data_IF_664804451163
#
_entry.id   IF_664804451163
#
_cell.length_a   1.000
_cell.length_b   1.000
_cell.length_c   1.000
_cell.angle_alpha   90.00
_cell.angle_beta   90.00
_cell.angle_gamma   90.00
#
_symmetry.space_group_name_H-M   'P 1'
#
loop_
_entity.id
_entity.type
_entity.pdbx_description
1 polymer ?
#
# COMPACT_ATOMS: atom_id res chain seq x y z
N UNK A 1 -29.22 7.64 20.61
CA UNK A 1 -29.62 6.36 19.44
C UNK A 1 -28.05 6.32 19.13
N UNK A 2 -27.69 4.61 19.80
CA UNK A 2 -26.52 4.33 19.44
C UNK A 2 -26.13 3.63 18.24
N UNK A 3 -25.19 4.56 17.36
CA UNK A 3 -24.93 4.03 16.27
C UNK A 3 -23.61 5.06 15.59
N UNK A 4 -22.39 4.40 16.55
CA UNK A 4 -21.08 4.30 16.31
C UNK A 4 -20.34 2.68 16.59
N UNK A 5 -21.11 1.85 16.60
CA UNK A 5 -20.07 0.41 16.32
C UNK A 5 -19.61 1.17 14.85
N UNK A 6 -18.34 1.09 15.61
CA UNK A 6 -16.71 0.97 15.19
C UNK A 6 -16.96 -0.41 14.42
N UNK A 7 -17.05 -0.92 12.90
CA UNK A 7 -17.04 -2.20 12.90
C UNK A 7 -15.69 -2.98 13.67
N UNK A 8 -15.55 -3.16 14.10
CA UNK A 8 -14.27 -4.21 15.05
C UNK A 8 -14.21 -5.46 14.80
N UNK A 9 -14.11 -5.72 13.11
CA UNK A 9 -14.00 -7.04 12.82
C UNK A 9 -13.82 -7.65 14.08
N UNK A 10 -14.34 -9.44 14.18
CA UNK A 10 -14.03 -10.05 15.48
C UNK A 10 -12.78 -10.32 15.39
N UNK A 11 -12.37 -10.30 16.89
CA UNK A 11 -11.18 -10.81 16.90
C UNK A 11 -11.35 -12.82 17.09
N UNK A 12 -11.06 -12.70 15.89
CA UNK A 12 -10.81 -14.40 15.86
C UNK A 12 -11.17 -14.76 14.20
N UNK A 13 -9.80 -14.44 13.52
CA UNK A 13 -9.60 -15.15 12.22
C UNK A 13 -8.00 -15.60 12.34
N UNK A 14 -7.88 -16.82 12.49
CA UNK A 14 -6.30 -17.28 12.64
C UNK A 14 -5.20 -16.34 12.44
N UNK A 15 -4.76 -15.37 13.01
CA UNK A 15 -3.80 -14.75 13.35
C UNK A 15 -2.39 -15.63 13.41
N UNK A 16 -1.30 -15.69 12.64
CA UNK A 16 -0.07 -16.17 12.56
C UNK A 16 1.06 -15.75 13.58
N UNK A 17 1.73 -16.31 14.26
CA UNK A 17 2.57 -15.36 14.66
C UNK A 17 3.89 -15.08 13.66
N UNK A 18 4.20 -14.18 14.16
CA UNK A 18 5.46 -13.38 13.70
C UNK A 18 6.96 -14.02 13.94
N UNK A 19 6.74 -15.63 13.86
CA UNK A 19 8.16 -16.24 14.21
C UNK A 19 9.05 -16.20 13.59
N UNK A 20 10.05 -16.70 13.46
CA UNK A 20 11.16 -17.34 12.59
C UNK A 20 10.86 -17.11 10.74
N UNK A 21 9.62 -18.15 10.24
CA UNK A 21 9.51 -18.19 9.06
C UNK A 21 8.74 -16.90 8.60
N UNK A 22 8.32 -15.91 9.29
CA UNK A 22 7.86 -14.33 9.06
C UNK A 22 8.67 -13.57 8.31
N UNK A 23 10.13 -13.95 8.69
CA UNK A 23 11.11 -13.35 7.81
C UNK A 23 11.54 -13.48 6.22
N UNK A 24 11.12 -15.06 6.38
CA UNK A 24 10.95 -15.09 4.98
C UNK A 24 9.67 -14.72 4.05
N UNK A 25 8.51 -14.93 4.47
CA UNK A 25 7.74 -14.58 4.02
C UNK A 25 7.59 -12.77 3.78
N UNK A 26 7.99 -12.07 4.72
CA UNK A 26 8.63 -11.05 4.36
C UNK A 26 9.15 -10.38 3.23
N UNK A 27 10.33 -11.30 2.99
CA UNK A 27 11.72 -11.16 2.26
C UNK A 27 10.93 -11.09 0.75
N UNK A 28 10.18 -12.36 0.85
CA UNK A 28 9.30 -13.33 -0.61
C UNK A 28 8.44 -12.25 -1.38
N UNK A 29 7.28 -11.69 -0.20
CA UNK A 29 6.60 -10.83 -0.64
C UNK A 29 7.07 -9.34 -0.71
N UNK A 30 7.92 -8.61 -0.19
CA UNK A 30 8.59 -7.48 -0.53
C UNK A 30 9.32 -7.63 -2.18
N UNK A 31 10.31 -8.98 -2.38
CA UNK A 31 11.00 -8.86 -3.58
C UNK A 31 9.68 -9.25 -4.89
N UNK A 32 8.47 -10.41 -4.71
CA UNK A 32 7.00 -9.95 -5.31
C UNK A 32 6.58 -8.17 -5.27
N UNK A 33 6.27 -7.98 -4.76
CA UNK A 33 5.69 -6.61 -4.67
C UNK A 33 7.15 -5.67 -5.57
N UNK A 34 8.14 -5.86 -5.36
CA UNK A 34 9.00 -5.12 -6.26
C UNK A 34 9.02 -5.25 -7.53
N UNK A 35 8.96 -6.21 -7.70
CA UNK A 35 9.11 -6.66 -9.53
C UNK A 35 7.98 -6.07 -9.56
N UNK A 36 6.49 -6.59 -9.31
CA UNK A 36 5.69 -5.95 -9.86
C UNK A 36 5.34 -4.89 -9.78
N UNK A 37 6.13 -3.90 -9.18
CA UNK A 37 5.63 -2.54 -9.00
C UNK A 37 6.60 -1.89 -9.90
N UNK A 38 7.60 -2.36 -10.18
CA UNK A 38 8.58 -2.14 -11.43
C UNK A 38 8.16 -2.17 -12.92
N UNK A 39 7.58 -3.43 -12.70
CA UNK A 39 6.64 -3.91 -14.23
C UNK A 39 5.68 -2.99 -14.42
N UNK A 40 4.82 -2.40 -13.16
CA UNK A 40 3.77 -2.20 -13.68
C UNK A 40 3.78 -0.77 -14.23
N UNK A 41 4.92 0.35 -13.69
CA UNK A 41 5.12 1.56 -13.95
C UNK A 41 6.36 1.81 -15.06
N UNK A 42 6.99 0.33 -15.76
CA UNK A 42 7.48 0.07 -17.21
C UNK A 42 6.41 0.28 -17.58
N UNK A 43 5.53 -0.66 -17.51
CA UNK A 43 4.46 -0.60 -18.85
C UNK A 43 3.58 0.22 -18.92
N UNK A 44 3.62 1.56 -18.28
CA UNK A 44 2.70 2.74 -18.26
C UNK A 44 2.74 3.39 -19.80
N UNK A 45 1.90 4.05 -20.69
CA UNK A 45 1.92 4.43 -21.40
C UNK A 45 2.30 6.01 -21.19
N UNK A 46 3.08 6.75 -22.86
CA UNK A 46 3.45 8.20 -22.51
C UNK A 46 2.48 9.02 -21.24
N UNK A 47 0.86 8.77 -22.20
CA UNK A 47 0.10 9.80 -21.60
C UNK A 47 -0.26 9.35 -19.98
N UNK A 48 0.09 8.21 -19.51
CA UNK A 48 0.15 8.20 -18.06
C UNK A 48 1.15 8.33 -17.32
N UNK A 49 2.83 8.31 -17.77
CA UNK A 49 3.53 9.10 -17.70
C UNK A 49 3.29 10.34 -17.20
N UNK A 50 2.98 11.22 -18.08
CA UNK A 50 2.40 13.13 -17.94
C UNK A 50 1.51 13.37 -16.58
N UNK A 51 1.15 12.33 -16.40
CA UNK A 51 0.19 12.46 -14.69
C UNK A 51 1.26 12.49 -13.77
N UNK A 52 2.21 12.07 -13.62
CA UNK A 52 3.35 12.38 -12.55
C UNK A 52 4.39 13.31 -12.57
N UNK A 53 4.08 13.90 -14.13
CA UNK A 53 5.14 15.15 -14.23
C UNK A 53 5.36 15.19 -15.31
N UNK A 54 6.03 16.27 -15.71
CA UNK A 54 6.39 16.71 -17.67
C UNK A 54 7.54 15.39 -18.24
N UNK A 55 8.01 15.05 -17.43
CA UNK A 55 8.37 13.01 -18.21
C UNK A 55 7.64 11.99 -18.79
N UNK A 56 7.61 12.39 -20.46
CA UNK A 56 6.69 11.17 -20.60
C UNK A 56 7.68 9.52 -20.37
N UNK A 57 8.91 9.64 -19.66
CA UNK A 57 9.10 8.40 -19.75
C UNK A 57 9.27 7.12 -18.64
N UNK A 58 8.00 5.97 -18.65
CA UNK A 58 8.36 5.00 -17.85
C UNK A 58 9.38 5.18 -16.31
N UNK A 59 10.77 5.22 -17.10
CA UNK A 59 11.78 5.10 -15.98
C UNK A 59 11.52 6.15 -15.09
N UNK A 60 11.30 7.38 -15.44
CA UNK A 60 11.23 8.50 -14.42
C UNK A 60 10.10 8.06 -13.41
N UNK A 61 9.15 7.48 -13.76
CA UNK A 61 7.80 6.95 -12.76
C UNK A 61 8.30 6.17 -11.90
N UNK A 62 9.02 4.99 -12.21
CA UNK A 62 9.81 4.33 -11.97
C UNK A 62 10.95 3.94 -10.67
N UNK A 63 11.48 5.51 -10.89
CA UNK A 63 12.44 5.92 -10.38
C UNK A 63 11.68 6.75 -8.95
N UNK A 64 10.84 7.63 -9.75
CA UNK A 64 10.28 8.23 -8.32
C UNK A 64 9.03 7.52 -7.54
N UNK A 65 8.25 6.65 -8.09
CA UNK A 65 7.37 5.96 -7.29
C UNK A 65 8.20 4.73 -6.84
N UNK A 66 8.80 4.75 -5.47
CA UNK A 66 8.74 3.82 -5.04
C UNK A 66 8.24 3.39 -3.87
N UNK A 67 7.25 3.06 -3.88
CA UNK A 67 6.27 2.55 -2.41
C UNK A 67 6.71 1.17 -2.25
N UNK A 68 7.49 0.49 -2.89
CA UNK A 68 7.93 -0.94 -2.41
C UNK A 68 8.87 -0.36 -0.96
N UNK A 69 9.84 0.74 -1.34
CA UNK A 69 10.87 1.09 0.21
C UNK A 69 9.82 1.38 1.72
N UNK A 70 8.78 2.11 0.94
CA UNK A 70 8.01 2.35 2.70
C UNK A 70 6.75 1.29 3.23
N UNK A 71 6.70 0.54 2.13
CA UNK A 71 5.70 -1.27 2.55
C UNK A 71 6.53 -2.01 3.04
N UNK A 72 8.19 -2.02 2.63
CA UNK A 72 9.05 -2.72 3.50
C UNK A 72 9.03 -2.56 4.69
N UNK A 73 9.34 -1.08 5.09
CA UNK A 73 9.61 -0.50 6.60
C UNK A 73 7.97 -1.37 7.51
N UNK A 74 7.04 -0.52 6.53
CA UNK A 74 5.99 -1.37 7.16
C UNK A 74 6.21 -3.06 7.72
N UNK A 75 6.18 -3.79 6.96
CA UNK A 75 6.27 -5.01 6.26
C UNK A 75 7.32 -5.52 7.45
N UNK A 76 8.62 -4.53 7.62
CA UNK A 76 9.80 -5.16 9.03
C UNK A 76 9.68 -4.37 9.99
N UNK A 77 8.49 -4.11 10.33
CA UNK A 77 7.80 -3.38 11.55
C UNK A 77 8.45 -2.31 12.31
N UNK A 78 9.45 -1.18 11.50
CA UNK A 78 10.11 -0.04 11.63
C UNK A 78 8.57 1.46 11.26
N UNK A 79 7.53 1.11 10.71
CA UNK A 79 6.60 1.66 10.68
C UNK A 79 5.29 1.48 10.83
N UNK A 80 4.49 2.00 11.19
CA UNK A 80 3.10 1.41 11.62
C UNK A 80 2.34 1.53 10.29
N UNK A 81 2.70 2.40 9.64
CA UNK A 81 1.84 2.53 8.12
C UNK A 81 2.79 3.13 6.38
N UNK A 82 2.22 2.90 5.64
CA UNK A 82 2.96 3.01 4.67
C UNK A 82 1.70 4.09 3.73
N UNK A 83 1.82 4.92 3.36
CA UNK A 83 0.97 5.49 2.50
C UNK A 83 1.31 5.93 1.01
N UNK A 84 0.19 5.27 0.60
CA UNK A 84 0.39 5.26 -1.42
C UNK A 84 -0.80 6.54 -2.02
N UNK A 85 -0.36 7.30 -2.06
CA UNK A 85 -0.75 7.98 -2.93
C UNK A 85 0.37 9.21 -3.95
N UNK A 86 -0.73 9.50 -5.33
CA UNK A 86 -0.21 10.92 -5.74
C UNK A 86 -1.06 11.87 -6.02
N UNK A 87 -0.96 12.98 -6.27
CA UNK A 87 -1.89 14.21 -6.28
C UNK A 87 -2.90 14.30 -7.71
N UNK A 88 -1.48 13.98 -8.83
CA UNK A 88 -2.01 13.78 -10.43
C UNK A 88 -2.68 12.56 -10.48
N UNK A 89 -1.85 11.72 -10.12
CA UNK A 89 -1.86 9.99 -10.71
C UNK A 89 -3.03 8.95 -9.93
N UNK A 90 -4.27 9.35 -9.43
CA UNK A 90 -4.89 8.72 -7.96
C UNK A 90 -5.22 7.64 -9.01
N UNK A 91 -5.72 7.47 -10.11
CA UNK A 91 -6.27 6.58 -10.88
C UNK A 91 -5.08 5.41 -11.40
N UNK A 92 -3.57 5.62 -11.77
CA UNK A 92 -2.54 5.00 -11.49
C UNK A 92 -2.24 4.36 -10.64
N UNK A 93 -2.11 4.86 -9.52
CA UNK A 93 -1.61 4.57 -7.88
C UNK A 93 -3.10 3.73 -7.83
N UNK A 94 -4.11 3.83 -7.56
CA UNK A 94 -5.20 3.42 -7.37
C UNK A 94 -4.91 1.45 -8.16
N UNK A 95 -4.74 1.57 -9.86
CA UNK A 95 -4.27 0.45 -10.30
C UNK A 95 -3.17 -0.61 -9.75
N UNK A 96 -2.18 0.40 -9.63
CA UNK A 96 -0.57 0.07 -8.93
C UNK A 96 -1.14 -1.12 -7.79
N UNK A 97 -2.01 -0.44 -6.94
CA UNK A 97 -2.45 -0.95 -5.57
C UNK A 97 -3.24 -2.65 -5.50
N UNK A 98 -4.04 -2.34 -6.87
CA UNK A 98 -4.93 -3.28 -6.91
C UNK A 98 -4.55 -4.63 -8.10
N UNK A 99 -3.34 -4.42 -8.98
CA UNK A 99 -2.55 -4.96 -9.80
C UNK A 99 -1.14 -5.93 -9.27
N UNK A 100 -0.90 -5.24 -8.01
CA UNK A 100 1.08 -5.42 -7.33
C UNK A 100 0.59 -5.87 -6.05
N UNK A 101 -0.07 -5.10 -4.76
CA UNK A 101 -0.19 -4.85 -3.73
C UNK A 101 -1.12 -5.90 -3.23
N UNK A 102 -2.32 -5.45 -3.99
CA UNK A 102 -3.54 -7.23 -3.54
C UNK A 102 -3.11 -8.13 -3.43
N UNK A 103 -2.45 -8.39 -4.89
CA UNK A 103 -2.43 -10.21 -4.93
C UNK A 103 -1.34 -10.66 -4.23
N UNK A 104 0.10 -9.78 -3.69
CA UNK A 104 1.02 -9.98 -2.95
C UNK A 104 0.53 -10.07 -1.62
N UNK A 105 -0.46 -8.88 -1.08
CA UNK A 105 -1.00 -9.82 0.17
C UNK A 105 -1.70 -11.44 0.28
N UNK A 106 -2.62 -11.11 -0.69
CA UNK A 106 -3.08 -12.48 -0.83
C UNK A 106 -2.17 -13.97 -1.16
N UNK A 107 -1.33 -13.68 -2.28
CA UNK A 107 -0.90 -14.76 -2.01
C UNK A 107 0.34 -15.54 -0.84
N UNK A 108 1.06 -14.09 -0.27
CA UNK A 108 1.31 -14.58 0.97
C UNK A 108 0.79 -14.25 2.79
N UNK A 109 -0.75 -13.98 2.48
CA UNK A 109 -1.67 -14.04 3.54
C UNK A 109 -1.21 -13.10 4.17
N UNK A 110 -0.87 -11.76 3.91
CA UNK A 110 -0.59 -10.62 4.90
C UNK A 110 -1.35 -10.46 6.22
N UNK A 111 -3.16 -10.26 5.56
CA UNK A 111 -3.82 -10.32 6.91
C UNK A 111 -3.56 -11.06 7.85
N UNK A 112 -3.21 -12.19 7.65
CA UNK A 112 -3.40 -13.19 9.17
C UNK A 112 -2.02 -12.93 9.84
N UNK A 113 -1.15 -12.15 9.27
CA UNK A 113 0.40 -11.76 9.77
C UNK A 113 -0.37 -9.96 10.71
N UNK A 114 -1.34 -9.76 10.38
CA UNK A 114 -1.94 -8.64 10.99
C UNK A 114 -1.70 -7.19 9.84
N UNK A 115 -1.52 -7.37 8.73
CA UNK A 115 -1.27 -6.16 7.89
C UNK A 115 -2.79 -5.96 7.08
N UNK A 116 -3.09 -4.67 6.87
CA UNK A 116 -4.17 -4.46 6.61
C UNK A 116 -4.04 -3.01 5.32
N UNK A 117 -4.98 -3.27 4.20
CA UNK A 117 -4.65 -2.22 3.10
C UNK A 117 -6.31 -1.58 2.92
N UNK A 118 -6.13 -0.52 3.43
CA UNK A 118 -7.40 -0.09 3.38
C UNK A 118 -7.49 1.19 2.22
N UNK A 119 -8.23 1.69 1.25
CA UNK A 119 -8.38 3.34 0.45
C UNK A 119 -9.06 4.24 1.58
N UNK A 120 -8.61 5.77 1.61
CA UNK A 120 -9.66 6.59 2.20
C UNK A 120 -10.08 7.41 0.57
N UNK A 121 -11.19 6.92 1.61
CA UNK A 121 -13.10 6.71 0.44
C UNK A 121 -13.53 8.06 0.83
N UNK A 122 -12.96 8.94 2.04
CA UNK A 122 -14.12 10.13 2.31
C UNK A 122 -12.83 11.26 2.33
N UNK A 123 -12.97 12.56 2.31
CA UNK A 123 -11.99 13.14 2.79
C UNK A 123 -11.42 13.84 4.35
N UNK A 124 -10.07 13.92 4.38
CA UNK A 124 -9.72 14.03 5.46
C UNK A 124 -9.09 15.42 5.49
N UNK A 125 -9.30 16.02 6.37
CA UNK A 125 -8.27 17.09 6.73
C UNK A 125 -6.65 16.75 7.14
N UNK A 126 -6.26 17.29 6.82
CA UNK A 126 -4.61 17.52 6.92
C UNK A 126 -3.97 18.86 7.07
N UNK A 127 -3.01 18.79 7.46
CA UNK A 127 -2.07 20.16 7.92
C UNK A 127 -1.63 20.87 6.18
N UNK A 128 -1.44 19.85 5.52
CA UNK A 128 -1.15 20.38 4.43
C UNK A 128 -2.15 20.70 3.31
N UNK A 129 -3.33 20.01 3.29
CA UNK A 129 -4.52 19.62 2.56
C UNK A 129 -5.58 19.82 3.22
N UNK A 130 -6.82 20.31 2.77
CA UNK A 130 -8.52 20.74 2.94
C UNK A 130 -8.47 19.35 1.63
N UNK A 131 -9.78 18.40 2.56
CA UNK A 131 -9.79 17.18 1.66
C UNK A 131 -9.46 16.10 0.89
N UNK A 132 -8.24 15.58 1.27
CA UNK A 132 -7.26 15.06 1.08
C UNK A 132 -7.73 13.69 0.91
N UNK A 133 -7.84 12.68 -0.22
CA UNK A 133 -8.97 11.81 -0.69
C UNK A 133 -8.34 10.54 -1.48
N UNK A 134 -8.87 9.66 -1.71
CA UNK A 134 -8.51 8.89 -3.10
C UNK A 134 -7.04 7.91 -2.83
N UNK A 135 -6.35 8.15 -1.55
CA UNK A 135 -5.24 7.28 -0.95
C UNK A 135 -5.17 5.89 -0.97
N UNK A 136 -4.15 5.00 -0.51
CA UNK A 136 -3.96 4.22 -0.06
C UNK A 136 -3.51 3.92 1.15
N UNK A 137 -3.91 3.14 2.50
CA UNK A 137 -2.65 2.99 3.54
C UNK A 137 -2.35 1.33 3.36
N UNK A 138 -1.45 1.25 3.65
CA UNK A 138 -0.51 -0.26 4.09
C UNK A 138 -0.57 -0.20 5.39
N UNK A 139 -1.35 -0.75 6.53
CA UNK A 139 -0.81 -0.55 7.96
C UNK A 139 -0.64 -2.33 8.43
N UNK A 140 0.59 -1.63 9.43
CA UNK A 140 0.50 -2.87 10.86
C UNK A 140 -0.53 -2.92 12.01
N UNK A 141 -1.05 -3.67 11.96
CA UNK A 141 -2.61 -3.63 13.05
C UNK A 141 -2.19 -4.10 14.44
N UNK A 142 -0.73 -4.59 14.47
CA UNK A 142 0.17 -5.52 15.83
C UNK A 142 0.72 -4.32 16.39
N UNK A 143 1.16 -3.06 15.58
CA UNK A 143 2.16 -2.30 16.22
C UNK A 143 0.74 -1.03 16.61
N UNK A 144 0.10 -1.07 16.04
CA UNK A 144 -1.11 -0.29 16.72
C UNK A 144 -1.19 0.02 18.12
N UNK A 145 -0.21 0.76 18.97
CA UNK A 145 -0.84 1.31 20.14
C UNK A 145 -2.28 1.04 20.71
#
# INVERSE_FOLDING_TARGET
MDQNKLDAKPENEDTLPRGDNFKSIVKDAFNDFKVRERNFFLALSRSQCLKFGDNPDPMYATCHMRHHIEILLTLKEVKTCALIAHYTARDIVTEMVEQCLKPVMQAYKLSRYGFQLHQITHPMHTTAHSGFQNAWVFADTRLAL
#
